data_IF_034583103489
#
_entry.id   IF_034583103489
#
_cell.length_a   1.000
_cell.length_b   1.000
_cell.length_c   1.000
_cell.angle_alpha   90.00
_cell.angle_beta   90.00
_cell.angle_gamma   90.00
#
_symmetry.space_group_name_H-M   'P 1'
#
loop_
_entity.id
_entity.type
_entity.pdbx_description
1 polymer ?
#
# COMPACT_ATOMS: atom_id res chain seq x y z
N UNK A 1 -7.87 -18.81 -22.78
CA UNK A 1 -7.98 -18.31 -21.03
C UNK A 1 -6.46 -18.22 -20.47
N UNK A 2 -5.23 -17.45 -21.17
CA UNK A 2 -4.05 -17.84 -20.71
C UNK A 2 -3.96 -17.12 -19.11
N UNK A 3 -4.11 -18.49 -18.68
CA UNK A 3 -3.55 -17.98 -17.25
C UNK A 3 -1.93 -17.95 -16.92
N UNK A 4 -1.67 -16.89 -17.36
CA UNK A 4 0.29 -16.68 -16.76
C UNK A 4 0.08 -16.29 -15.82
N UNK A 5 0.37 -17.27 -14.97
CA UNK A 5 0.88 -17.18 -13.65
C UNK A 5 2.05 -17.07 -13.99
N UNK A 6 2.02 -15.58 -13.69
CA UNK A 6 3.14 -14.64 -13.50
C UNK A 6 3.72 -14.48 -12.25
N UNK A 7 4.93 -15.38 -11.83
CA UNK A 7 5.43 -15.80 -10.81
C UNK A 7 5.78 -14.02 -10.21
N UNK A 8 5.64 -13.16 -9.38
CA UNK A 8 5.66 -12.39 -8.33
C UNK A 8 6.86 -11.86 -8.04
N UNK A 9 7.62 -11.32 -8.97
CA UNK A 9 9.21 -10.89 -8.19
C UNK A 9 9.19 -10.28 -6.81
N UNK A 10 10.43 -11.32 -5.82
CA UNK A 10 10.72 -10.46 -4.28
C UNK A 10 11.48 -9.59 -4.65
N UNK A 11 11.99 -8.78 -4.39
CA UNK A 11 13.52 -7.97 -3.82
C UNK A 11 14.45 -8.62 -3.28
N UNK A 12 15.84 -8.94 -3.06
CA UNK A 12 16.18 -10.88 -2.25
C UNK A 12 16.69 -9.76 -1.09
N UNK A 13 17.52 -8.33 -0.90
CA UNK A 13 17.07 -7.79 0.33
C UNK A 13 16.16 -8.02 1.47
N UNK A 14 14.33 -8.22 1.04
CA UNK A 14 13.16 -8.61 1.44
C UNK A 14 13.43 -9.90 2.23
N UNK A 15 13.90 -10.86 1.21
CA UNK A 15 13.54 -12.11 1.95
C UNK A 15 15.17 -12.76 3.09
N UNK A 16 15.81 -11.91 2.64
CA UNK A 16 17.53 -11.99 3.71
C UNK A 16 17.02 -11.04 5.03
N UNK A 17 16.05 -9.99 4.98
CA UNK A 17 15.69 -8.99 6.09
C UNK A 17 14.48 -9.76 6.93
N UNK A 18 13.91 -10.52 6.32
CA UNK A 18 12.37 -10.81 6.67
C UNK A 18 11.99 -12.29 5.90
N UNK A 19 12.41 -13.13 6.55
CA UNK A 19 12.43 -14.66 5.64
C UNK A 19 10.91 -14.88 5.85
N UNK A 20 10.47 -14.65 7.03
CA UNK A 20 9.35 -14.90 7.44
C UNK A 20 7.91 -14.59 6.24
N UNK A 21 8.19 -13.34 5.49
CA UNK A 21 7.55 -12.80 4.14
C UNK A 21 6.91 -14.28 3.21
N UNK A 22 7.70 -15.37 2.89
CA UNK A 22 7.10 -16.38 2.62
C UNK A 22 7.09 -17.55 3.48
N UNK A 23 6.83 -17.32 4.74
CA UNK A 23 6.40 -18.32 5.97
C UNK A 23 4.55 -18.41 5.63
N UNK A 24 3.89 -19.62 6.00
CA UNK A 24 2.70 -19.79 5.89
C UNK A 24 1.99 -18.70 6.69
N UNK A 25 1.00 -18.34 6.19
CA UNK A 25 -0.03 -17.06 6.92
C UNK A 25 -0.17 -17.59 8.58
N UNK A 26 -1.09 -18.58 8.48
CA UNK A 26 -1.20 -19.36 9.26
C UNK A 26 -0.40 -20.11 10.86
N UNK A 27 1.07 -19.94 9.85
CA UNK A 27 1.89 -19.95 10.92
C UNK A 27 2.60 -18.90 11.64
N UNK A 28 2.40 -17.45 11.29
CA UNK A 28 2.80 -16.34 11.61
C UNK A 28 2.42 -16.18 13.46
N UNK A 29 1.36 -16.44 13.90
CA UNK A 29 0.72 -16.40 15.27
C UNK A 29 2.18 -17.58 15.92
N UNK A 30 2.25 -18.35 15.69
CA UNK A 30 3.00 -19.29 16.43
C UNK A 30 4.31 -19.03 16.28
N UNK A 31 4.92 -18.71 15.36
CA UNK A 31 6.69 -18.83 14.91
C UNK A 31 7.16 -17.34 15.63
N UNK A 32 6.26 -16.49 14.74
CA UNK A 32 7.10 -14.51 14.48
C UNK A 32 6.56 -13.82 15.20
N UNK A 33 5.17 -14.04 15.76
CA UNK A 33 4.67 -12.73 16.20
C UNK A 33 3.17 -13.62 17.11
N UNK A 34 3.33 -13.89 18.07
CA UNK A 34 2.00 -14.16 18.63
C UNK A 34 1.22 -13.66 19.91
N UNK A 35 1.86 -12.57 19.91
CA UNK A 35 0.67 -11.76 20.65
C UNK A 35 -0.21 -10.80 19.23
N UNK A 36 0.14 -11.21 18.26
CA UNK A 36 -0.86 -11.01 17.45
C UNK A 36 -1.98 -11.39 17.27
N UNK A 37 -3.32 -10.62 17.13
CA UNK A 37 -4.45 -11.41 16.21
C UNK A 37 -4.70 -11.56 14.93
N UNK A 38 -4.86 -10.48 14.15
CA UNK A 38 -4.72 -9.68 13.00
C UNK A 38 -3.44 -9.44 12.22
N UNK A 39 -3.10 -10.11 10.77
CA UNK A 39 -2.43 -9.54 9.91
C UNK A 39 -2.76 -8.31 8.56
N UNK A 40 -2.02 -7.29 8.58
CA UNK A 40 -2.28 -6.78 7.42
C UNK A 40 -1.32 -6.59 7.03
N UNK A 41 -1.78 -5.63 5.48
CA UNK A 41 -0.77 -5.18 4.03
C UNK A 41 -0.88 -3.95 3.17
N UNK A 42 -0.14 -2.86 3.09
CA UNK A 42 -0.39 -1.84 2.50
C UNK A 42 0.58 -2.17 1.20
N UNK A 43 -0.16 -1.48 -0.11
CA UNK A 43 0.85 -1.28 -0.87
C UNK A 43 0.73 0.10 -1.41
N UNK A 44 2.00 0.44 -2.10
CA UNK A 44 2.29 2.01 -1.89
C UNK A 44 2.73 1.51 -3.60
N UNK A 45 2.12 2.27 -4.64
CA UNK A 45 1.89 1.88 -5.82
C UNK A 45 2.47 3.39 -6.82
N UNK A 46 3.48 3.38 -6.67
CA UNK A 46 4.03 4.61 -7.88
C UNK A 46 3.69 4.66 -9.76
N UNK A 47 3.10 6.10 -9.95
CA UNK A 47 3.57 6.26 -11.59
C UNK A 47 3.99 7.52 -11.61
N UNK A 48 4.20 7.69 -12.72
CA UNK A 48 4.55 9.22 -12.95
C UNK A 48 3.34 9.65 -14.30
N UNK A 49 3.73 11.42 -14.06
CA UNK A 49 2.80 11.68 -15.71
C UNK A 49 3.27 10.88 -16.70
N UNK A 50 4.11 11.10 -17.67
CA UNK A 50 4.74 10.34 -18.68
C UNK A 50 4.08 9.03 -19.12
N UNK A 51 4.28 7.84 -17.82
CA UNK A 51 3.59 6.98 -17.48
C UNK A 51 2.00 6.94 -18.07
N UNK A 52 1.31 7.85 -17.25
CA UNK A 52 0.05 7.82 -16.91
C UNK A 52 -0.42 8.31 -18.63
N UNK A 53 0.15 9.60 -19.38
CA UNK A 53 -0.05 10.19 -20.39
C UNK A 53 0.40 8.79 -21.92
N UNK A 54 1.70 7.97 -21.91
CA UNK A 54 2.39 7.16 -22.50
C UNK A 54 2.93 7.63 -23.53
N UNK A 55 3.60 8.62 -22.89
CA UNK A 55 4.45 9.47 -23.57
C UNK A 55 5.76 9.63 -22.95
N UNK A 56 6.86 8.31 -23.62
CA UNK A 56 8.17 8.15 -23.24
C UNK A 56 9.07 9.36 -23.40
N UNK A 57 8.62 10.63 -23.13
CA UNK A 57 9.40 11.48 -23.75
C UNK A 57 9.96 12.28 -22.30
N UNK A 58 10.07 12.16 -21.10
CA UNK A 58 10.72 12.73 -19.91
C UNK A 58 11.18 11.75 -18.78
N UNK A 59 12.27 11.87 -18.20
CA UNK A 59 12.72 10.73 -17.62
C UNK A 59 12.57 11.67 -16.24
N UNK A 60 12.47 12.75 -16.38
CA UNK A 60 12.37 13.73 -14.69
C UNK A 60 10.72 13.80 -14.55
N UNK A 61 9.69 13.46 -14.36
CA UNK A 61 8.48 13.47 -14.25
C UNK A 61 8.00 13.33 -12.48
N UNK A 62 7.77 14.13 -11.99
CA UNK A 62 7.53 13.98 -10.40
C UNK A 62 6.81 12.26 -10.27
N UNK A 63 6.89 11.94 -9.06
CA UNK A 63 6.63 10.56 -8.96
C UNK A 63 4.89 10.88 -8.26
N UNK A 64 3.88 9.77 -8.60
CA UNK A 64 2.37 10.01 -8.36
C UNK A 64 2.28 8.44 -7.35
N UNK A 65 1.56 8.81 -6.34
CA UNK A 65 1.38 7.70 -5.23
C UNK A 65 -0.51 7.15 -5.63
N UNK A 66 -0.66 6.24 -5.58
CA UNK A 66 -2.10 6.11 -6.31
C UNK A 66 -2.92 5.46 -4.09
N UNK A 67 -3.56 6.39 -4.80
CA UNK A 67 -4.28 6.51 -3.04
C UNK A 67 -6.15 6.50 -3.31
N UNK A 68 -6.36 5.42 -2.51
CA UNK A 68 -7.91 4.90 -2.49
C UNK A 68 -9.04 6.21 -1.49
N UNK A 69 -9.97 6.88 -1.68
CA UNK A 69 -10.81 7.28 -0.82
C UNK A 69 -12.08 6.57 -0.62
N UNK A 70 -11.72 5.90 1.03
CA UNK A 70 -12.75 5.41 1.24
C UNK A 70 -14.39 5.61 0.70
N UNK A 71 -15.29 4.50 0.91
CA UNK A 71 -17.09 4.51 0.67
C UNK A 71 -17.55 5.44 2.07
N UNK A 72 -18.39 6.38 1.93
CA UNK A 72 -19.17 6.84 2.99
C UNK A 72 -19.72 5.69 3.67
N UNK A 73 -19.87 4.80 3.83
CA UNK A 73 -20.12 3.51 4.41
C UNK A 73 -19.64 2.57 4.75
N UNK A 74 -18.17 3.40 4.48
CA UNK A 74 -17.43 1.86 5.39
C UNK A 74 -17.00 2.65 6.92
N UNK A 75 -15.86 1.85 7.80
CA UNK A 75 -15.03 2.38 8.23
C UNK A 75 -14.13 3.38 7.97
N UNK A 76 -14.01 4.58 8.62
CA UNK A 76 -13.02 5.62 8.35
C UNK A 76 -14.08 6.32 7.31
N UNK A 77 -15.18 6.54 7.01
CA UNK A 77 -15.62 7.23 5.70
C UNK A 77 -15.18 8.45 5.66
N UNK A 78 -14.63 8.74 4.05
CA UNK A 78 -14.39 9.37 3.13
C UNK A 78 -12.58 10.14 4.16
N UNK A 79 -12.03 9.33 4.12
CA UNK A 79 -10.22 8.75 4.33
C UNK A 79 -9.90 8.69 3.43
N UNK A 80 -8.39 9.30 2.79
CA UNK A 80 -7.88 8.58 2.45
C UNK A 80 -6.56 7.51 2.89
N UNK A 81 -6.30 6.24 1.88
CA UNK A 81 -5.49 6.13 2.18
C UNK A 81 -4.37 4.98 1.08
N UNK A 82 -3.46 4.36 1.45
CA UNK A 82 -2.68 3.61 0.43
C UNK A 82 -3.72 2.06 0.20
N UNK A 83 -3.68 1.58 -0.88
CA UNK A 83 -3.96 0.16 -1.07
C UNK A 83 -3.99 -0.91 0.13
N UNK A 84 -4.77 -2.09 0.54
CA UNK A 84 -4.57 -2.90 1.49
C UNK A 84 -5.30 -3.56 1.96
N UNK A 85 -5.44 -4.60 2.79
CA UNK A 85 -6.44 -4.67 3.68
C UNK A 85 -5.91 -5.93 4.34
N UNK A 86 -6.54 -6.89 5.47
CA UNK A 86 -6.40 -7.36 5.97
C UNK A 86 -6.04 -8.83 5.22
N UNK A 87 -4.70 -9.70 6.15
CA UNK A 87 -4.98 -11.17 5.54
C UNK A 87 -5.71 -12.01 5.89
N UNK A 88 -6.26 -13.31 5.40
CA UNK A 88 -7.11 -14.28 5.31
C UNK A 88 -6.90 -15.62 5.23
N UNK A 89 -6.58 -16.25 6.51
CA UNK A 89 -5.58 -17.41 6.33
C UNK A 89 -6.52 -18.63 5.60
N UNK A 90 -7.63 -18.29 5.22
CA UNK A 90 -8.11 -19.08 3.91
C UNK A 90 -8.66 -18.43 2.87
N UNK A 91 -7.63 -17.82 2.67
CA UNK A 91 -7.76 -17.23 0.97
C UNK A 91 -6.57 -17.11 0.71
N UNK A 92 -5.15 -16.56 1.55
CA UNK A 92 -4.17 -16.22 1.70
C UNK A 92 -2.96 -16.60 2.08
N UNK A 93 -1.96 -17.78 1.65
CA UNK A 93 -0.97 -18.67 1.47
C UNK A 93 -0.21 -18.14 2.34
N UNK A 94 0.05 -17.45 1.97
CA UNK A 94 1.19 -15.87 2.51
C UNK A 94 0.64 -14.30 2.65
N UNK A 95 1.59 -13.74 3.96
CA UNK A 95 1.36 -11.97 3.76
C UNK A 95 1.90 -11.54 2.63
N UNK A 96 2.16 -12.41 1.59
CA UNK A 96 2.46 -11.57 0.22
C UNK A 96 1.35 -11.54 -0.79
N UNK A 97 0.79 -12.94 -0.44
CA UNK A 97 -0.44 -13.44 -1.13
C UNK A 97 -1.48 -12.46 -0.74
N UNK A 98 -1.87 -12.22 0.19
CA UNK A 98 -2.61 -10.90 0.88
C UNK A 98 -2.54 -9.89 0.25
N UNK A 99 -1.34 -9.54 0.12
CA UNK A 99 -0.85 -8.24 -0.73
C UNK A 99 -1.34 -8.10 -2.26
N UNK A 100 -1.23 -8.68 -2.66
CA UNK A 100 -1.48 -9.23 -4.12
C UNK A 100 -3.07 -9.07 -4.69
N UNK A 101 -3.32 -9.91 -3.55
CA UNK A 101 -5.61 -10.36 -3.65
C UNK A 101 -6.13 -8.82 -3.11
N UNK A 102 -5.39 -8.13 -2.24
CA UNK A 102 -6.22 -6.95 -1.67
C UNK A 102 -5.90 -5.52 -2.94
N UNK A 103 -4.32 -5.56 -3.55
CA UNK A 103 -3.91 -4.69 -4.72
C UNK A 103 -5.24 -5.32 -5.72
N UNK A 104 -5.44 -6.33 -6.28
CA UNK A 104 -6.33 -6.27 -6.83
C UNK A 104 -7.67 -6.38 -6.91
N UNK A 105 -8.35 -6.75 -5.41
CA UNK A 105 -9.57 -6.25 -4.96
C UNK A 105 -9.97 -5.20 -5.25
N UNK A 106 -9.39 -4.06 -4.64
CA UNK A 106 -9.50 -2.83 -4.51
C UNK A 106 -9.07 -1.94 -5.73
N UNK A 107 -8.32 -2.15 -6.69
CA UNK A 107 -7.95 -1.31 -7.57
C UNK A 107 -7.96 -2.66 -9.08
N UNK A 108 -7.88 -3.29 -9.34
CA UNK A 108 -8.09 -4.43 -10.58
C UNK A 108 -6.39 -4.26 -10.65
N UNK A 109 -5.64 -3.72 -10.09
CA UNK A 109 -4.37 -3.68 -10.42
C UNK A 109 -3.28 -5.05 -10.12
N UNK A 110 -2.55 -6.05 -11.07
CA UNK A 110 -1.84 -6.73 -10.81
C UNK A 110 -0.29 -6.03 -10.21
N UNK A 111 0.08 -7.17 -8.77
CA UNK A 111 1.26 -6.82 -8.40
C UNK A 111 2.33 -7.65 -9.39
N UNK A 112 3.22 -6.91 -10.21
CA UNK A 112 4.64 -7.95 -10.49
C UNK A 112 5.64 -8.11 -9.99
N UNK A 113 6.11 -6.57 -8.68
CA UNK A 113 6.98 -6.77 -8.17
C UNK A 113 6.89 -6.17 -6.65
N UNK A 114 7.13 -6.83 -5.72
CA UNK A 114 7.56 -6.35 -4.18
C UNK A 114 9.14 -6.19 -3.93
N UNK A 115 9.32 -4.22 -3.89
CA UNK A 115 10.49 -4.20 -4.07
C UNK A 115 10.92 -4.21 -2.40
N UNK A 116 10.07 -3.24 -1.83
CA UNK A 116 10.73 -2.88 -0.23
C UNK A 116 9.91 -2.42 0.88
N UNK A 117 10.48 -2.82 2.07
CA UNK A 117 9.35 -2.53 3.12
C UNK A 117 9.83 -1.07 3.69
N UNK A 118 8.14 -0.20 3.06
CA UNK A 118 8.37 1.04 4.14
C UNK A 118 7.68 1.42 5.55
N UNK A 119 7.00 0.60 5.88
CA UNK A 119 6.42 1.11 6.93
C UNK A 119 5.51 -0.60 7.65
N UNK A 120 5.92 -0.68 9.08
CA UNK A 120 4.91 -1.58 9.58
C UNK A 120 4.56 -0.30 10.85
N UNK A 121 2.64 -0.76 10.66
CA UNK A 121 1.93 0.06 11.70
C UNK A 121 1.73 -1.16 12.46
N UNK A 122 1.44 -0.66 13.67
CA UNK A 122 0.84 -1.63 15.11
C UNK A 122 -0.28 -0.88 15.73
N UNK A 123 -1.54 -1.54 15.87
CA UNK A 123 -2.58 -0.82 16.82
C UNK A 123 -3.35 -2.19 17.59
N UNK A 124 -4.16 -1.33 18.17
CA UNK A 124 -5.39 -2.49 19.16
C UNK A 124 -6.60 -1.52 18.49
N UNK A 125 -7.93 -2.66 18.67
CA UNK A 125 -9.35 -2.27 18.42
C UNK A 125 -9.84 -3.17 19.37
N UNK A 126 -10.60 -2.12 19.84
CA UNK A 126 -11.55 -3.26 21.01
C UNK A 126 -12.60 -3.95 20.57
N UNK A 127 -12.88 -4.98 21.11
CA UNK A 127 -13.76 -5.90 20.47
C UNK A 127 -15.88 -5.10 20.53
N UNK A 128 -16.23 -5.37 20.06
CA UNK A 128 -17.50 -5.06 20.15
C UNK A 128 -17.77 -5.84 21.82
N UNK A 129 -18.73 -5.11 22.72
CA UNK A 129 -19.29 -5.76 23.98
C UNK A 129 -18.23 -6.69 24.72
N UNK A 130 -16.97 -6.05 25.05
CA UNK A 130 -15.97 -6.47 26.18
C UNK A 130 -15.76 -7.49 25.63
N UNK A 131 -15.93 -8.05 24.50
CA UNK A 131 -14.61 -9.34 24.26
C UNK A 131 -13.33 -9.48 24.07
N UNK A 132 -13.02 -8.39 24.56
CA UNK A 132 -11.52 -7.86 24.21
C UNK A 132 -10.88 -7.34 23.22
N UNK A 133 -9.29 -7.60 22.96
CA UNK A 133 -9.49 -6.38 22.17
C UNK A 133 -8.35 -7.22 20.79
N UNK A 134 -8.00 -6.81 19.23
CA UNK A 134 -7.42 -7.14 18.16
C UNK A 134 -6.07 -6.41 18.72
N UNK A 135 -5.24 -7.17 18.22
CA UNK A 135 -3.68 -6.71 18.33
C UNK A 135 -3.73 -6.81 16.65
N UNK A 136 -3.10 -5.63 16.05
CA UNK A 136 -3.01 -5.84 14.28
C UNK A 136 -1.72 -5.24 14.09
N UNK A 137 -1.22 -5.88 13.09
CA UNK A 137 -0.10 -5.45 12.77
C UNK A 137 0.13 -5.48 11.15
N UNK A 138 0.61 -4.24 10.04
CA UNK A 138 0.40 -4.29 8.69
C UNK A 138 1.31 -3.85 8.31
N UNK A 139 1.77 -4.58 7.62
CA UNK A 139 3.38 -4.32 6.79
C UNK A 139 2.84 -3.55 5.37
N UNK A 140 3.55 -2.75 5.20
CA UNK A 140 3.56 -1.70 3.96
C UNK A 140 4.44 -1.95 2.87
N UNK A 141 4.34 -1.90 1.80
CA UNK A 141 5.58 -2.48 1.12
C UNK A 141 5.48 -1.00 -0.57
N UNK A 142 6.85 -1.52 -0.77
CA UNK A 142 6.87 -0.82 -2.37
C UNK A 142 6.38 -1.37 -3.16
N UNK A 143 5.81 -1.56 -4.17
CA UNK A 143 5.40 -2.68 -5.14
C UNK A 143 5.54 -1.86 -6.46
N UNK A 144 5.22 -3.07 -7.59
CA UNK A 144 5.69 -2.35 -8.68
C UNK A 144 4.42 -3.09 -9.22
N UNK A 145 3.50 -2.42 -10.41
CA UNK A 145 2.38 -3.21 -11.07
C UNK A 145 2.52 -3.29 -12.77
N UNK A 146 1.98 -4.07 -13.21
CA UNK A 146 1.58 -4.44 -14.65
C UNK A 146 1.28 -3.38 -15.58
N UNK A 147 0.30 -2.29 -14.93
CA UNK A 147 0.33 -1.47 -15.45
C UNK A 147 -0.60 0.14 -14.26
N UNK A 148 -0.55 1.07 -14.66
CA UNK A 148 -1.44 1.86 -13.56
C UNK A 148 -2.18 2.57 -14.48
N UNK A 149 -2.41 2.51 -15.70
CA UNK A 149 -3.69 3.61 -16.07
C UNK A 149 -5.23 3.22 -16.62
N UNK A 150 -4.94 1.78 -15.44
CA UNK A 150 -6.30 0.91 -15.46
C UNK A 150 -6.93 0.88 -14.72
N UNK A 151 -7.12 1.31 -13.09
CA UNK A 151 -7.41 1.42 -12.14
C UNK A 151 -8.73 1.37 -12.09
N UNK A 152 -9.55 -0.20 -11.04
CA UNK A 152 -11.26 -0.09 -11.42
C UNK A 152 -11.06 -0.19 -9.48
N UNK A 153 -12.03 0.85 -9.10
CA UNK A 153 -12.17 0.84 -7.94
C UNK A 153 -12.97 -0.49 -7.07
N UNK A 154 -13.33 -1.12 -6.21
CA UNK A 154 -14.26 -2.26 -5.41
C UNK A 154 -15.47 -0.95 -4.79
N UNK A 155 -16.41 -0.76 -5.36
CA UNK A 155 -17.14 0.48 -4.91
C UNK A 155 -17.77 -0.23 -3.76
N UNK A 156 -17.75 -1.21 -3.04
CA UNK A 156 -17.93 -1.58 -1.98
C UNK A 156 -17.46 -0.43 -0.51
N UNK A 157 -16.13 -1.06 -0.87
CA UNK A 157 -15.34 -0.05 -0.38
C UNK A 157 -14.70 1.35 -0.22
N UNK A 158 -14.35 1.41 -1.58
CA UNK A 158 -13.88 2.73 -2.22
C UNK A 158 -14.76 3.74 -3.27
N UNK A 159 -15.05 4.79 -2.97
CA UNK A 159 -15.68 5.90 -4.04
C UNK A 159 -15.12 6.58 -4.61
N UNK A 160 -13.30 7.04 -4.60
CA UNK A 160 -12.63 7.98 -5.88
C UNK A 160 -11.26 7.06 -5.13
N UNK A 161 -10.09 7.39 -6.22
CA UNK A 161 -9.16 7.64 -6.30
C UNK A 161 -8.35 8.46 -7.10
N UNK A 162 -7.19 8.92 -6.30
CA UNK A 162 -6.00 9.84 -6.91
C UNK A 162 -4.52 9.72 -6.98
N UNK A 163 -3.90 9.87 -8.09
CA UNK A 163 -2.59 9.87 -7.83
C UNK A 163 -2.11 11.03 -7.78
N UNK A 164 -1.72 10.92 -6.35
CA UNK A 164 -0.94 12.49 -5.52
C UNK A 164 0.26 12.53 -5.74
N UNK A 165 1.10 13.47 -5.85
CA UNK A 165 2.38 13.90 -5.36
C UNK A 165 2.24 13.86 -4.49
N UNK A 166 3.95 14.25 -3.86
CA UNK A 166 4.58 14.54 -2.54
C UNK A 166 3.95 15.16 -1.70
N UNK A 167 4.02 16.49 -2.36
CA UNK A 167 3.97 17.97 -1.78
C UNK A 167 2.41 17.89 -1.27
N UNK A 168 1.28 17.31 -2.23
CA UNK A 168 -0.11 17.05 -2.10
C UNK A 168 0.14 16.16 -0.66
N UNK A 169 0.23 15.40 -1.07
CA UNK A 169 0.29 14.76 0.63
C UNK A 169 1.05 15.48 1.85
N UNK A 170 2.26 15.92 1.15
CA UNK A 170 2.72 16.87 2.82
C UNK A 170 2.05 17.94 2.96
N UNK A 171 1.37 18.91 1.97
CA UNK A 171 0.67 19.42 2.96
C UNK A 171 -0.66 19.31 3.25
N UNK A 172 -1.59 17.87 2.71
CA UNK A 172 -2.53 17.36 4.05
C UNK A 172 -1.56 16.86 5.42
N UNK A 173 -0.68 16.33 4.80
CA UNK A 173 -0.22 15.88 6.83
C UNK A 173 0.34 16.80 7.56
N UNK A 174 0.71 17.97 7.39
CA UNK A 174 0.84 18.99 7.98
C UNK A 174 -0.31 20.59 8.06
N UNK A 175 -1.45 19.75 7.60
CA UNK A 175 -2.42 20.82 7.67
C UNK A 175 -2.40 22.39 7.40
N UNK A 176 -1.84 22.59 5.99
CA UNK A 176 -1.32 23.62 5.29
C UNK A 176 -2.27 23.41 4.28
N UNK A 177 -3.05 22.61 4.07
CA UNK A 177 -3.94 22.29 2.65
C UNK A 177 -5.47 23.19 3.27
N UNK A 178 -5.37 24.48 2.53
CA UNK A 178 -6.52 25.38 2.48
C UNK A 178 -7.79 24.82 2.70
N UNK A 179 -8.80 25.27 3.52
CA UNK A 179 -10.20 24.61 3.54
C UNK A 179 -10.91 24.76 2.30
N UNK A 180 -11.07 24.31 1.38
CA UNK A 180 -11.55 24.30 -0.21
C UNK A 180 -11.52 22.49 -0.80
N UNK A 181 -12.57 22.13 -1.47
CA UNK A 181 -12.67 20.77 -2.04
C UNK A 181 -11.89 20.16 -2.62
N UNK A 182 -10.68 19.43 -1.76
CA UNK A 182 -9.53 18.28 -2.48
C UNK A 182 -8.80 18.37 -1.59
N UNK A 183 -8.79 18.43 -0.20
CA UNK A 183 -7.80 18.02 0.92
C UNK A 183 -7.93 16.50 1.36
N UNK A 184 -7.22 16.36 1.69
CA UNK A 184 -6.82 14.79 1.82
C UNK A 184 -6.84 14.58 3.56
N UNK A 185 -7.45 13.51 4.18
CA UNK A 185 -7.87 13.34 5.39
C UNK A 185 -6.89 11.89 5.58
N UNK A 186 -6.11 11.46 6.59
CA UNK A 186 -5.58 10.22 6.50
C UNK A 186 -5.69 9.41 7.78
N UNK A 187 -5.78 7.94 7.85
CA UNK A 187 -6.20 6.91 9.37
C UNK A 187 -4.81 7.36 10.14
N UNK A 188 -4.91 7.78 11.27
CA UNK A 188 -3.57 7.59 12.51
C UNK A 188 -2.50 8.27 11.72
N UNK A 189 -0.96 7.18 11.87
CA UNK A 189 -0.06 8.01 11.37
C UNK A 189 0.25 7.67 9.67
N UNK A 190 -1.08 7.11 9.21
CA UNK A 190 -0.70 6.78 7.58
C UNK A 190 0.02 7.77 6.67
N UNK A 191 -0.57 9.07 6.72
CA UNK A 191 -0.37 10.28 5.98
C UNK A 191 1.15 10.71 6.10
N UNK A 192 2.09 9.88 7.58
CA UNK A 192 3.24 9.91 7.33
C UNK A 192 4.13 8.82 6.52
N UNK A 193 3.47 7.66 6.38
CA UNK A 193 3.96 6.72 6.06
C UNK A 193 4.07 6.38 4.30
N UNK A 194 3.20 7.42 4.14
CA UNK A 194 2.87 8.08 2.52
C UNK A 194 4.25 8.83 2.14
N UNK A 195 4.54 10.16 2.70
CA UNK A 195 5.25 10.20 2.94
C UNK A 195 6.99 9.68 2.76
N UNK A 196 6.91 8.61 3.77
CA UNK A 196 8.35 7.89 3.78
C UNK A 196 8.51 7.17 2.19
N UNK A 197 6.93 6.46 1.68
CA UNK A 197 6.84 5.97 0.66
C UNK A 197 7.69 6.50 -0.63
N UNK A 198 7.23 7.76 -0.29
CA UNK A 198 8.11 8.47 -1.72
C UNK A 198 10.06 8.48 -1.41
N UNK A 199 10.38 8.92 0.06
CA UNK A 199 11.57 8.73 0.36
C UNK A 199 11.52 7.35 -0.23
N UNK A 200 11.18 6.02 0.17
CA UNK A 200 11.77 4.47 -0.42
C UNK A 200 11.68 4.89 -1.99
N UNK A 201 10.66 5.21 -2.56
CA UNK A 201 10.70 5.24 -3.90
C UNK A 201 11.55 6.21 -4.90
N UNK A 202 12.09 7.62 -3.63
CA UNK A 202 13.36 8.15 -4.81
C UNK A 202 14.57 7.60 -4.48
N UNK A 203 14.91 7.10 -3.57
CA UNK A 203 16.39 5.40 -3.04
C UNK A 203 16.28 4.34 -4.00
N UNK A 204 15.02 3.92 -4.73
CA UNK A 204 15.54 3.04 -5.72
C UNK A 204 15.17 3.61 -6.96
N UNK A 205 14.49 4.48 -7.50
CA UNK A 205 14.03 4.81 -8.87
C UNK A 205 14.95 6.24 -9.07
N UNK A 206 15.23 7.24 -8.57
CA UNK A 206 15.79 8.36 -8.53
C UNK A 206 17.11 8.44 -8.90
N UNK A 207 18.86 8.05 -9.63
CA UNK A 207 19.48 8.50 -9.77
C UNK A 207 19.78 9.06 -8.43
N UNK A 208 20.79 8.99 -7.47
CA UNK A 208 21.81 9.82 -6.64
C UNK A 208 22.94 11.00 -7.76
N UNK A 209 22.55 11.93 -7.54
CA UNK A 209 23.78 13.26 -8.26
C UNK A 209 24.82 12.50 -7.95
N UNK A 210 25.74 12.08 -7.25
CA UNK A 210 26.47 11.69 -7.29
C UNK A 210 27.49 10.28 -8.16
N UNK A 211 27.94 10.77 -8.93
CA UNK A 211 28.96 10.43 -9.35
C UNK A 211 29.47 11.10 -10.63
N UNK A 212 30.50 12.54 -10.40
CA UNK A 212 31.45 12.97 -10.91
C UNK A 212 32.60 12.84 -10.36
#
# INVERSE_FOLDING_TARGET
MNNSNTEIEISPHLLSKYPFLLSPLSSLPATHYPTYTDFGVGAYIFTTKSQLQQNNSNPTSKPLLLLLHRSPTDSYPLHWESTGGGADPSLDDTLLSALCRETVEETGLRVTKIVDLVAVDEWRKALPGGQGEKKVIKWGFLVEVEETNSVKLNPEEHCAFRWADEDEVRAAVTGSATDGEGGMKFIGDQGRNLLRAFEVYRDWYTPSEDTC
#
